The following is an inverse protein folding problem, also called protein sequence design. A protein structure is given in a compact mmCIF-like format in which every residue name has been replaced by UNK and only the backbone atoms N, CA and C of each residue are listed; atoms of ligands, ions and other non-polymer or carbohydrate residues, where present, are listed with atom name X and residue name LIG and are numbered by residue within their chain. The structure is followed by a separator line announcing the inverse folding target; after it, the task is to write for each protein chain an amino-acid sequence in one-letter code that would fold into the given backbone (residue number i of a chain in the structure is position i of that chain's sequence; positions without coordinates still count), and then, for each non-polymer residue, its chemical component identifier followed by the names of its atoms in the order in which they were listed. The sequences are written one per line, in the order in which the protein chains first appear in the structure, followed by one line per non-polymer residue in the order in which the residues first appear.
data_IF_968788830780
#
_entry.id   IF_968788830780
#
_cell.length_a   1.000
_cell.length_b   1.000
_cell.length_c   1.000
_cell.angle_alpha   90.00
_cell.angle_beta   90.00
_cell.angle_gamma   90.00
#
_symmetry.space_group_name_H-M   'P 1'
#
loop_
_entity.id
_entity.type
_entity.pdbx_description
1 polymer ?
#
# COMPACT_ATOMS: atom_id res chain seq x y z
N UNK A 1 -44.22 9.57 33.74
CA UNK A 1 -43.13 8.44 34.00
C UNK A 1 -41.81 9.14 33.06
N UNK A 2 -40.75 9.72 33.48
CA UNK A 2 -39.74 10.21 32.93
C UNK A 2 -38.28 9.91 33.73
N UNK A 3 -37.79 8.48 33.48
CA UNK A 3 -36.44 7.85 33.82
C UNK A 3 -35.74 7.82 32.66
N UNK A 4 -34.80 9.17 32.50
CA UNK A 4 -33.87 8.90 31.10
C UNK A 4 -32.44 9.00 31.74
N UNK A 5 -31.92 7.61 31.53
CA UNK A 5 -30.58 6.98 31.70
C UNK A 5 -29.49 8.16 32.53
N UNK A 6 -29.32 8.09 33.86
CA UNK A 6 -28.06 8.47 34.13
C UNK A 6 -27.01 8.19 33.81
N UNK A 7 -26.43 7.13 33.00
CA UNK A 7 -25.38 6.53 32.68
C UNK A 7 -24.34 6.62 31.11
N UNK A 8 -26.00 7.35 30.26
CA UNK A 8 -24.96 7.81 29.06
C UNK A 8 -24.23 9.08 29.65
N UNK A 9 -24.77 9.81 30.40
CA UNK A 9 -23.66 11.17 30.65
C UNK A 9 -22.20 11.04 31.23
N UNK A 10 -22.12 9.96 31.82
CA UNK A 10 -21.02 9.76 32.85
C UNK A 10 -19.72 9.19 31.67
N UNK A 11 -19.94 8.74 30.64
CA UNK A 11 -19.54 8.24 29.73
C UNK A 11 -18.72 9.29 28.92
N UNK A 12 -19.64 10.20 28.61
CA UNK A 12 -19.30 11.27 27.82
C UNK A 12 -18.06 12.24 28.39
N UNK A 13 -18.63 12.49 29.60
CA UNK A 13 -17.64 13.00 30.81
C UNK A 13 -15.90 12.81 30.92
N UNK A 14 -16.04 11.32 31.04
CA UNK A 14 -14.85 10.52 31.14
C UNK A 14 -13.96 10.85 29.38
N UNK A 15 -14.44 10.60 28.37
CA UNK A 15 -14.01 10.99 27.19
C UNK A 15 -13.52 12.35 26.93
N UNK A 16 -14.09 13.10 27.35
CA UNK A 16 -13.71 15.00 27.60
C UNK A 16 -12.31 14.96 27.88
N UNK A 17 -12.60 14.32 29.68
CA UNK A 17 -11.67 14.55 30.43
C UNK A 17 -9.93 14.16 29.77
N UNK A 18 -10.44 12.77 29.16
CA UNK A 18 -8.42 12.41 28.92
C UNK A 18 -8.45 12.86 27.58
N UNK A 19 -9.14 13.40 26.36
CA UNK A 19 -8.92 14.33 25.40
C UNK A 19 -8.12 15.23 25.73
N UNK A 20 -8.43 15.63 27.17
CA UNK A 20 -8.05 17.31 27.89
C UNK A 20 -6.73 16.85 28.06
N UNK A 21 -6.34 15.86 28.63
CA UNK A 21 -5.08 15.33 29.15
C UNK A 21 -4.32 15.44 28.31
N UNK A 22 -4.52 14.78 27.27
CA UNK A 22 -3.68 14.36 25.30
C UNK A 22 -3.02 15.78 25.38
N UNK A 23 -4.12 16.83 25.18
CA UNK A 23 -3.93 17.89 24.52
C UNK A 23 -3.00 18.65 25.42
N UNK A 24 -2.78 18.07 26.84
CA UNK A 24 -2.22 19.48 27.76
C UNK A 24 -0.50 18.79 27.90
N UNK A 25 -0.60 17.29 27.83
CA UNK A 25 0.58 16.61 27.62
C UNK A 25 1.50 17.17 26.26
N UNK A 26 1.05 16.86 25.11
CA UNK A 26 1.30 17.74 23.60
C UNK A 26 1.68 19.48 23.78
N UNK A 27 0.78 19.95 24.65
CA UNK A 27 1.49 21.23 24.47
C UNK A 27 2.50 21.43 25.55
N UNK A 28 2.29 20.84 26.63
CA UNK A 28 4.06 20.91 27.26
C UNK A 28 5.33 19.98 27.10
N UNK A 29 4.82 19.29 26.21
CA UNK A 29 6.21 18.87 25.27
C UNK A 29 7.06 19.64 23.92
N UNK A 30 6.32 20.63 23.41
CA UNK A 30 6.47 21.56 22.80
C UNK A 30 7.23 23.00 23.30
N UNK A 31 6.64 23.48 24.41
CA UNK A 31 7.84 24.58 25.33
C UNK A 31 9.11 23.87 25.45
N UNK A 32 9.00 22.86 26.14
CA UNK A 32 10.12 22.48 26.89
C UNK A 32 11.62 22.19 25.83
N UNK A 33 10.87 21.89 24.74
CA UNK A 33 11.95 21.66 23.17
C UNK A 33 12.74 22.94 22.72
N UNK A 34 11.40 23.92 23.08
CA UNK A 34 11.67 25.66 21.99
C UNK A 34 12.73 26.57 23.56
N UNK A 35 12.69 25.64 24.38
CA UNK A 35 13.58 26.56 25.91
C UNK A 35 14.98 26.38 25.70
N UNK A 36 14.92 24.62 25.59
CA UNK A 36 16.74 24.46 25.89
C UNK A 36 17.11 24.43 24.58
N UNK A 37 16.82 25.18 23.64
CA UNK A 37 17.76 25.64 22.13
C UNK A 37 18.08 26.73 21.99
N UNK A 38 17.43 27.73 23.37
CA UNK A 38 17.64 29.11 22.84
C UNK A 38 19.27 29.55 24.29
N UNK A 39 18.96 28.23 24.77
CA UNK A 39 20.27 28.96 25.84
C UNK A 39 21.58 29.33 25.59
N UNK A 40 22.20 28.00 24.50
CA UNK A 40 23.85 27.96 23.86
C UNK A 40 24.27 28.92 23.11
N UNK A 41 23.69 30.25 23.31
CA UNK A 41 24.55 31.70 22.58
C UNK A 41 24.82 32.48 23.38
N UNK A 42 25.49 32.86 23.97
CA UNK A 42 26.20 34.14 24.84
C UNK A 42 27.94 33.87 25.06
N UNK A 43 28.66 34.73 23.88
CA UNK A 43 30.11 34.92 24.27
C UNK A 43 30.27 35.70 25.09
N UNK A 44 30.83 36.04 26.52
CA UNK A 44 30.94 37.37 27.20
C UNK A 44 32.53 37.60 26.73
N UNK A 45 32.53 38.73 26.36
CA UNK A 45 33.50 39.64 25.55
C UNK A 45 33.78 40.62 26.82
N UNK A 46 34.87 39.89 27.15
CA UNK A 46 35.72 41.42 28.72
C UNK A 46 36.64 41.84 28.18
N UNK A 47 36.80 42.94 27.45
CA UNK A 47 37.67 43.77 26.88
C UNK A 47 38.31 44.84 28.35
N UNK A 48 39.59 44.60 29.35
CA UNK A 48 39.90 45.63 30.42
C UNK A 48 41.54 45.35 30.22
N UNK A 49 42.19 46.43 29.50
CA UNK A 49 44.05 47.00 29.68
C UNK A 49 44.50 46.75 30.71
N UNK A 50 45.74 46.90 30.96
CA UNK A 50 46.70 47.04 31.35
C UNK A 50 47.99 47.22 31.04
N UNK A 51 49.23 48.04 31.01
CA UNK A 51 50.19 47.75 30.14
C UNK A 51 51.39 47.52 31.62
N UNK A 52 52.45 46.48 31.18
CA UNK A 52 53.69 46.37 31.52
C UNK A 52 54.66 46.21 30.68
N UNK A 53 56.34 46.52 30.93
CA UNK A 53 57.21 47.20 30.19
C UNK A 53 57.98 45.84 30.38
N UNK A 54 58.64 45.62 29.30
CA UNK A 54 59.91 44.70 28.79
C UNK A 54 60.91 43.93 29.80
N UNK A 55 61.79 42.88 29.69
CA UNK A 55 62.37 42.94 28.52
C UNK A 55 62.79 41.36 27.72
N UNK A 56 63.25 41.76 26.52
CA UNK A 56 63.94 41.34 25.48
C UNK A 56 64.71 39.66 26.03
N UNK A 57 64.29 38.58 25.39
CA UNK A 57 65.36 37.47 25.01
C UNK A 57 64.78 36.93 23.48
N UNK A 58 65.57 36.28 22.49
CA UNK A 58 65.73 35.94 21.63
C UNK A 58 64.61 35.56 20.38
N UNK A 59 65.35 35.04 18.77
CA UNK A 59 63.89 34.22 18.16
C UNK A 59 64.31 33.16 17.91
N UNK A 60 63.24 32.41 18.14
CA UNK A 60 62.88 30.97 18.11
C UNK A 60 61.96 30.72 17.19
N UNK A 61 62.22 30.15 16.10
CA UNK A 61 61.87 29.52 14.97
C UNK A 61 60.25 29.30 14.73
N UNK A 62 59.45 30.35 14.09
CA UNK A 62 58.12 29.96 13.50
C UNK A 62 58.51 28.49 12.71
N UNK A 63 57.85 27.35 13.15
CA UNK A 63 57.40 26.68 12.60
C UNK A 63 55.75 26.80 12.20
N UNK A 64 55.21 26.89 11.37
CA UNK A 64 53.80 26.99 10.75
C UNK A 64 53.20 25.86 11.38
N UNK A 65 52.69 25.71 12.85
CA UNK A 65 51.55 24.67 13.63
C UNK A 65 50.16 24.94 13.61
N UNK A 66 49.44 24.98 11.92
CA UNK A 66 47.94 25.04 12.22
C UNK A 66 47.21 24.78 10.64
N UNK A 67 46.91 23.11 11.19
CA UNK A 67 46.55 21.71 10.36
C UNK A 67 46.43 20.60 10.80
N UNK A 68 45.59 20.67 11.81
CA UNK A 68 45.17 19.31 12.23
C UNK A 68 43.33 19.69 12.71
N UNK A 69 42.68 20.81 13.29
CA UNK A 69 41.17 21.18 12.90
C UNK A 69 40.10 20.94 11.62
N UNK A 70 40.63 21.65 10.87
CA UNK A 70 40.27 21.67 8.98
C UNK A 70 40.52 20.35 8.71
N UNK A 71 41.52 19.73 8.71
CA UNK A 71 41.21 18.10 8.25
C UNK A 71 40.09 17.11 8.84
N UNK A 72 40.03 17.53 10.12
CA UNK A 72 39.05 16.74 10.91
C UNK A 72 37.82 16.54 10.68
N UNK A 73 37.02 17.60 10.35
CA UNK A 73 36.20 18.45 10.32
C UNK A 73 35.63 17.56 8.05
N UNK A 74 36.56 17.87 7.78
CA UNK A 74 36.67 17.17 6.29
C UNK A 74 36.17 15.55 5.88
N UNK A 75 37.02 14.63 6.88
CA UNK A 75 36.84 13.49 6.98
C UNK A 75 35.38 13.12 7.75
N UNK A 76 35.28 13.99 8.41
CA UNK A 76 33.18 13.74 8.89
C UNK A 76 32.46 14.32 7.94
N UNK A 77 32.73 14.84 7.24
CA UNK A 77 31.89 15.06 6.21
C UNK A 77 31.52 14.19 4.87
N UNK A 78 33.22 13.85 4.43
CA UNK A 78 32.96 12.81 3.68
C UNK A 78 32.44 11.51 4.17
N UNK A 79 32.79 10.89 5.12
CA UNK A 79 31.96 9.89 5.57
C UNK A 79 30.38 10.08 5.77
N UNK A 80 30.11 11.11 6.41
CA UNK A 80 28.78 11.42 6.02
C UNK A 80 27.89 11.30 4.63
N UNK A 81 28.63 11.78 3.72
CA UNK A 81 28.39 11.77 2.58
C UNK A 81 28.44 10.13 1.76
N UNK A 82 29.53 9.74 2.24
CA UNK A 82 29.75 8.02 1.54
C UNK A 82 28.12 7.40 2.44
N UNK A 83 28.17 7.58 3.65
CA UNK A 83 26.59 7.23 3.95
C UNK A 83 25.54 7.39 3.65
N UNK A 84 25.45 8.43 3.26
CA UNK A 84 23.87 9.19 2.35
C UNK A 84 24.13 8.38 0.82
N UNK A 85 25.20 8.26 0.05
CA UNK A 85 25.11 7.83 -1.44
C UNK A 85 25.03 6.16 -0.96
N UNK A 86 25.45 5.38 -0.17
CA UNK A 86 25.00 4.18 0.32
C UNK A 86 23.34 3.78 0.56
N UNK A 87 23.05 4.93 1.44
CA UNK A 87 21.45 4.65 1.88
C UNK A 87 20.47 5.39 0.44
N UNK A 88 21.19 6.08 -0.55
CA UNK A 88 20.08 6.22 -1.58
C UNK A 88 20.40 5.14 -2.35
N UNK A 89 21.35 4.34 -2.71
CA UNK A 89 21.70 2.90 -3.42
C UNK A 89 20.91 2.23 -3.16
N UNK A 90 20.15 2.16 -1.34
CA UNK A 90 19.62 1.02 -1.23
C UNK A 90 18.05 1.80 -1.20
N UNK A 91 17.93 2.71 -1.19
CA UNK A 91 16.76 3.41 -1.71
C UNK A 91 16.17 3.01 -3.37
N UNK A 92 17.48 3.09 -4.26
CA UNK A 92 16.93 3.02 -5.26
C UNK A 92 16.40 1.56 -5.69
N UNK A 93 17.58 0.78 -5.44
CA UNK A 93 17.28 -0.63 -5.56
C UNK A 93 15.60 -1.38 -4.74
N UNK A 94 15.24 -0.58 -3.76
CA UNK A 94 14.17 -0.83 -3.29
C UNK A 94 13.05 -0.38 -4.14
N UNK A 95 13.24 0.58 -4.69
CA UNK A 95 11.93 1.15 -5.93
C UNK A 95 12.12 0.87 -6.92
N UNK A 96 13.41 0.05 -7.80
CA UNK A 96 13.05 -0.73 -9.00
C UNK A 96 12.52 -1.99 -8.57
N UNK A 97 12.81 -2.37 -7.01
CA UNK A 97 12.24 -3.99 -7.10
C UNK A 97 10.50 -4.00 -6.56
N UNK A 98 10.05 -2.99 -6.40
CA UNK A 98 8.84 -2.19 -6.07
C UNK A 98 7.74 -2.39 -7.77
N UNK A 99 8.30 -1.55 -8.22
CA UNK A 99 8.22 -1.46 -10.06
C UNK A 99 7.82 -2.72 -10.24
N UNK A 100 9.12 -3.39 -10.44
CA UNK A 100 9.34 -4.82 -11.23
C UNK A 100 8.55 -6.02 -10.95
N UNK A 101 8.09 -5.88 -9.23
CA UNK A 101 7.13 -6.75 -8.41
C UNK A 101 5.75 -6.20 -9.08
N UNK A 102 5.45 -5.40 -9.10
CA UNK A 102 4.25 -4.33 -9.67
C UNK A 102 3.84 -4.18 -10.58
N UNK A 103 4.86 -4.62 -11.74
CA UNK A 103 4.57 -5.03 -13.01
C UNK A 103 4.67 -3.14 -14.00
N UNK A 104 4.54 -2.40 -12.88
CA UNK A 104 4.77 -0.64 -13.16
C UNK A 104 5.85 -0.33 -14.64
N UNK A 105 5.41 0.57 -15.20
CA UNK A 105 6.27 1.34 -16.80
C UNK A 105 7.69 1.44 -15.81
N UNK A 106 8.85 1.01 -16.12
CA UNK A 106 9.91 1.55 -16.02
C UNK A 106 10.21 2.64 -16.00
N UNK A 107 9.95 3.07 -16.98
CA UNK A 107 10.05 4.82 -17.98
C UNK A 107 9.81 5.41 -17.01
N UNK A 108 8.28 5.60 -16.78
CA UNK A 108 7.97 6.16 -15.76
C UNK A 108 8.46 6.14 -14.23
N UNK A 109 8.68 5.27 -13.53
CA UNK A 109 9.54 5.46 -12.62
C UNK A 109 11.14 4.87 -12.18
N UNK A 110 11.60 5.73 -12.62
CA UNK A 110 12.95 5.41 -12.50
C UNK A 110 13.82 6.12 -11.76
N UNK A 111 14.03 5.11 -11.14
CA UNK A 111 15.45 5.59 -9.92
C UNK A 111 17.15 5.60 -10.09
N UNK A 112 17.21 5.15 -11.14
CA UNK A 112 18.86 5.18 -12.01
C UNK A 112 19.22 6.63 -12.52
N UNK A 113 18.34 7.13 -13.28
CA UNK A 113 18.44 8.25 -13.78
C UNK A 113 18.32 9.63 -12.57
N UNK A 114 19.32 10.40 -12.41
CA UNK A 114 19.48 11.57 -11.60
C UNK A 114 19.06 12.84 -12.75
N UNK A 115 17.95 13.50 -12.16
CA UNK A 115 17.36 14.59 -13.02
C UNK A 115 18.25 15.56 -13.96
N UNK A 116 17.72 15.71 -14.74
CA UNK A 116 18.49 16.49 -15.89
C UNK A 116 18.87 17.70 -15.28
N UNK A 117 20.39 17.85 -15.28
CA UNK A 117 21.11 19.29 -15.07
C UNK A 117 21.32 19.43 -16.03
N UNK A 118 21.21 20.99 -16.36
CA UNK A 118 22.20 21.79 -17.45
C UNK A 118 23.11 22.15 -17.12
N UNK A 119 24.19 22.80 -17.40
CA UNK A 119 25.58 23.49 -17.79
C UNK A 119 26.46 23.65 -18.69
N UNK A 120 27.02 24.82 -18.82
CA UNK A 120 28.04 24.77 -19.79
C UNK A 120 29.26 24.51 -19.09
N UNK A 121 29.92 23.39 -19.23
CA UNK A 121 30.91 23.15 -18.35
C UNK A 121 32.43 22.58 -19.06
N UNK A 122 33.17 24.54 -19.44
CA UNK A 122 34.61 23.77 -19.70
C UNK A 122 35.58 24.91 -18.49
N UNK A 123 35.89 24.45 -18.07
CA UNK A 123 36.85 25.35 -17.17
C UNK A 123 38.41 24.27 -16.56
N UNK A 124 39.22 24.87 -16.30
CA UNK A 124 40.43 23.86 -15.44
C UNK A 124 39.63 22.88 -14.53
N UNK A 125 40.37 21.86 -14.29
CA UNK A 125 39.94 21.39 -12.94
C UNK A 125 41.11 22.06 -11.58
N UNK A 126 40.21 22.68 -10.37
CA UNK A 126 40.42 23.10 -9.29
C UNK A 126 40.33 22.52 -8.15
N UNK A 127 40.64 22.08 -6.97
CA UNK A 127 40.40 21.90 -5.76
C UNK A 127 38.69 22.48 -5.25
N UNK A 128 38.27 21.64 -4.63
CA UNK A 128 37.24 22.04 -4.71
C UNK A 128 37.25 23.35 -3.31
N UNK A 129 36.37 24.51 -3.31
CA UNK A 129 35.77 25.58 -2.14
C UNK A 129 34.64 24.84 -1.41
N UNK A 130 34.75 25.26 0.00
CA UNK A 130 33.56 25.29 0.82
C UNK A 130 32.43 25.51 0.17
N UNK A 131 32.63 26.54 -0.95
CA UNK A 131 30.97 26.80 -0.92
C UNK A 131 30.86 25.64 -1.95
N UNK A 132 31.82 24.97 -2.86
CA UNK A 132 31.17 23.83 -4.00
C UNK A 132 30.87 22.89 -3.39
N UNK A 133 31.62 22.35 -2.25
CA UNK A 133 31.03 21.09 -1.54
C UNK A 133 29.98 21.39 -0.69
N UNK A 134 29.49 22.60 -0.35
CA UNK A 134 27.88 23.37 0.04
C UNK A 134 26.93 23.38 -1.36
N UNK A 135 27.11 23.65 -2.50
CA UNK A 135 26.22 23.38 -3.48
C UNK A 135 25.89 21.76 -4.05
N UNK A 136 27.05 21.00 -3.57
CA UNK A 136 26.97 19.35 -3.79
C UNK A 136 26.40 19.05 -2.90
N UNK A 137 26.16 19.11 -1.70
CA UNK A 137 25.35 18.86 -0.29
C UNK A 137 23.96 19.40 -0.83
N UNK A 138 23.83 20.13 -1.20
CA UNK A 138 22.51 20.96 -1.11
C UNK A 138 21.36 20.27 -2.49
N UNK A 139 22.70 19.74 -3.64
CA UNK A 139 22.19 19.02 -4.70
C UNK A 139 21.83 17.28 -4.12
N UNK A 140 23.03 16.90 -3.34
CA UNK A 140 22.06 15.13 -3.04
C UNK A 140 21.40 15.33 -1.98
N UNK A 141 21.25 16.09 -1.39
CA UNK A 141 19.49 16.52 -0.33
C UNK A 141 18.64 16.52 -1.35
N UNK A 142 18.32 17.51 -2.99
CA UNK A 142 17.78 17.49 -3.30
C UNK A 142 16.97 16.40 -4.41
N UNK A 143 18.06 15.42 -4.29
CA UNK A 143 17.67 14.23 -4.96
C UNK A 143 17.32 12.94 -3.84
N UNK A 144 18.04 13.32 -2.73
CA UNK A 144 17.42 12.31 -1.76
C UNK A 144 15.52 12.62 -1.56
N UNK A 145 15.17 13.96 -1.57
CA UNK A 145 13.97 14.43 -1.69
C UNK A 145 13.10 14.15 -2.83
N UNK A 146 14.10 14.18 -3.99
CA UNK A 146 13.19 13.61 -5.06
C UNK A 146 12.73 12.24 -4.93
N UNK A 147 13.68 11.28 -4.50
CA UNK A 147 13.61 9.76 -4.94
C UNK A 147 12.64 9.52 -3.51
N UNK A 148 12.70 10.36 -2.52
CA UNK A 148 11.72 10.33 -1.19
C UNK A 148 10.46 10.30 -2.04
N UNK A 149 9.99 11.24 -2.74
CA UNK A 149 8.64 11.99 -3.36
C UNK A 149 8.07 10.89 -4.36
N UNK A 150 9.38 10.13 -5.01
CA UNK A 150 8.93 8.92 -5.62
C UNK A 150 8.45 7.90 -5.19
N UNK A 151 9.03 7.25 -4.15
CA UNK A 151 8.38 6.23 -3.19
C UNK A 151 7.39 6.14 -2.90
N UNK A 152 6.90 7.64 -2.49
CA UNK A 152 5.65 7.85 -1.78
C UNK A 152 4.17 7.61 -2.66
N UNK A 153 4.78 8.46 -4.25
CA UNK A 153 3.67 7.98 -5.26
C UNK A 153 4.07 6.15 -5.52
N UNK A 154 4.73 6.01 -5.44
CA UNK A 154 4.63 4.81 -6.06
C UNK A 154 4.06 3.58 -4.95
N UNK A 155 4.52 4.12 -3.35
CA UNK A 155 3.71 3.61 -2.31
C UNK A 155 1.91 3.48 -2.76
N UNK A 156 1.48 4.82 -3.13
CA UNK A 156 0.45 5.26 -3.31
C UNK A 156 -0.66 4.09 -4.42
N UNK A 157 -0.03 3.95 -5.68
CA UNK A 157 -0.08 3.39 -6.92
C UNK A 157 -0.53 2.06 -6.56
N UNK A 158 0.35 1.23 -5.91
CA UNK A 158 0.98 0.05 -5.62
C UNK A 158 -0.88 -0.47 -4.33
N UNK A 159 -0.71 0.34 -3.74
CA UNK A 159 -2.01 0.41 -2.90
C UNK A 159 -3.08 0.38 -3.54
N UNK A 160 -3.21 1.20 -4.62
CA UNK A 160 -4.55 1.40 -5.38
C UNK A 160 -4.64 0.15 -6.08
N UNK A 161 -3.45 0.04 -6.49
CA UNK A 161 -3.58 -1.50 -7.13
C UNK A 161 -4.00 -2.93 -6.80
N UNK A 162 -3.23 -2.78 -5.54
CA UNK A 162 -3.61 -3.85 -5.02
C UNK A 162 -4.82 -4.34 -4.51
N UNK A 163 -5.96 -2.67 -3.83
CA UNK A 163 -7.01 -2.79 -3.26
C UNK A 163 -8.15 -2.85 -4.26
N UNK A 164 -7.73 -2.67 -5.49
CA UNK A 164 -8.40 -2.68 -7.03
C UNK A 164 -8.66 -4.36 -7.26
N UNK A 165 -7.40 -5.06 -6.74
CA UNK A 165 -7.33 -6.52 -7.59
C UNK A 165 -7.95 -7.02 -6.22
N UNK A 166 -8.28 -7.01 -4.79
CA UNK A 166 -9.02 -7.75 -3.89
C UNK A 166 -10.60 -7.22 -4.05
N UNK A 167 -10.78 -6.20 -4.20
CA UNK A 167 -12.05 -5.58 -4.32
C UNK A 167 -13.05 -5.81 -5.94
N UNK A 168 -11.95 -6.14 -6.76
CA UNK A 168 -12.51 -6.83 -8.44
C UNK A 168 -13.17 -8.07 -8.15
N UNK A 169 -14.08 -8.59 -8.48
CA UNK A 169 -13.61 -9.93 -8.74
C UNK A 169 -13.34 -10.41 -9.76
N UNK A 170 -12.61 -11.33 -9.68
CA UNK A 170 -11.57 -11.93 -10.61
C UNK A 170 -11.32 -13.53 -10.68
N UNK A 171 -10.92 -14.49 -11.44
CA UNK A 171 -11.17 -15.78 -11.35
C UNK A 171 -12.25 -16.30 -11.57
N UNK A 172 -12.61 -17.81 -11.72
CA UNK A 172 -13.92 -18.38 -11.59
C UNK A 172 -13.94 -18.78 -10.61
N UNK A 173 -15.74 -18.95 -10.08
CA UNK A 173 -16.13 -19.32 -9.37
C UNK A 173 -15.90 -20.86 -8.64
N UNK A 174 -15.39 -21.62 -9.90
CA UNK A 174 -15.20 -22.92 -9.24
C UNK A 174 -13.37 -23.40 -9.96
N UNK A 175 -12.64 -23.73 -9.30
CA UNK A 175 -11.42 -24.17 -9.96
C UNK A 175 -11.43 -24.75 -10.99
N UNK A 176 -11.97 -25.95 -11.47
CA UNK A 176 -12.48 -26.74 -12.28
C UNK A 176 -13.68 -26.92 -13.14
N UNK A 177 -13.96 -27.28 -14.57
CA UNK A 177 -15.32 -26.86 -15.25
C UNK A 177 -15.32 -26.18 -16.81
N UNK A 178 -16.28 -25.94 -17.26
CA UNK A 178 -16.33 -25.39 -18.82
C UNK A 178 -17.74 -24.52 -18.53
N UNK A 179 -17.70 -23.14 -19.17
CA UNK A 179 -18.83 -22.45 -19.03
C UNK A 179 -19.74 -22.91 -20.33
N UNK A 180 -21.32 -23.46 -19.34
CA UNK A 180 -22.17 -24.30 -20.44
C UNK A 180 -23.33 -22.82 -20.89
N UNK A 181 -23.24 -21.75 -20.69
CA UNK A 181 -24.20 -20.98 -21.04
C UNK A 181 -23.52 -19.44 -20.74
N UNK A 182 -23.59 -18.60 -21.33
CA UNK A 182 -23.06 -17.83 -21.27
C UNK A 182 -24.48 -16.35 -20.58
N UNK A 183 -23.90 -14.88 -20.23
CA UNK A 183 -24.90 -14.27 -20.31
C UNK A 183 -25.54 -13.54 -21.49
N UNK A 184 -26.85 -13.09 -21.46
CA UNK A 184 -27.81 -12.47 -22.18
C UNK A 184 -28.65 -13.81 -22.99
N UNK A 185 -29.10 -13.11 -24.29
CA UNK A 185 -30.55 -13.77 -24.50
C UNK A 185 -30.36 -15.02 -25.00
N UNK A 186 -31.04 -15.96 -24.94
CA UNK A 186 -30.67 -17.37 -24.99
C UNK A 186 -32.38 -18.08 -24.91
N UNK A 187 -31.91 -19.24 -26.24
CA UNK A 187 -33.15 -20.35 -25.66
C UNK A 187 -33.87 -20.96 -24.43
N UNK A 188 -34.25 -20.09 -23.33
CA UNK A 188 -34.50 -21.09 -22.11
C UNK A 188 -34.60 -22.69 -22.38
N UNK A 189 -33.58 -23.68 -21.94
CA UNK A 189 -33.23 -25.45 -21.57
C UNK A 189 -34.64 -25.86 -21.34
N UNK A 190 -35.75 -25.20 -20.26
CA UNK A 190 -36.63 -25.80 -19.68
C UNK A 190 -38.17 -25.19 -20.64
N UNK A 191 -38.00 -24.32 -20.28
CA UNK A 191 -39.60 -23.08 -20.91
C UNK A 191 -39.25 -22.88 -22.23
N UNK A 192 -38.43 -23.86 -23.19
CA UNK A 192 -38.04 -23.88 -25.32
C UNK A 192 -38.32 -22.34 -25.59
N UNK A 193 -38.54 -21.06 -24.59
CA UNK A 193 -38.69 -19.25 -25.14
C UNK A 193 -37.36 -19.12 -25.23
N UNK A 194 -37.22 -17.72 -25.60
CA UNK A 194 -35.85 -16.79 -25.41
C UNK A 194 -35.88 -16.09 -24.57
N UNK A 195 -35.32 -16.24 -23.59
CA UNK A 195 -35.14 -15.64 -22.18
C UNK A 195 -33.86 -15.09 -21.73
N UNK A 196 -33.60 -13.53 -21.33
CA UNK A 196 -32.48 -13.29 -20.87
C UNK A 196 -31.49 -14.41 -19.79
N UNK A 197 -30.80 -14.50 -19.70
CA UNK A 197 -30.01 -15.54 -19.40
C UNK A 197 -29.41 -14.16 -17.84
N UNK A 198 -29.24 -13.95 -16.59
CA UNK A 198 -29.13 -12.91 -16.02
C UNK A 198 -26.95 -13.22 -15.43
N UNK A 199 -26.84 -14.39 -15.94
CA UNK A 199 -25.26 -14.81 -15.37
C UNK A 199 -24.92 -15.79 -16.53
N UNK A 200 -23.75 -16.60 -15.88
CA UNK A 200 -22.76 -17.36 -16.23
C UNK A 200 -22.97 -18.84 -15.66
N UNK A 201 -23.33 -20.05 -16.63
CA UNK A 201 -23.58 -21.67 -15.93
C UNK A 201 -21.67 -21.53 -16.11
N UNK A 202 -21.38 -22.91 -15.30
CA UNK A 202 -20.31 -23.15 -14.98
C UNK A 202 -20.46 -24.50 -14.68
N UNK A 203 -20.88 -25.03 -15.80
CA UNK A 203 -20.70 -26.60 -15.37
C UNK A 203 -19.60 -27.89 -14.49
N UNK A 204 -19.76 -28.07 -13.26
CA UNK A 204 -18.55 -28.73 -12.75
C UNK A 204 -19.22 -29.89 -12.22
N UNK A 205 -18.28 -30.84 -11.55
CA UNK A 205 -18.91 -32.39 -10.61
C UNK A 205 -19.86 -31.56 -9.49
N UNK A 206 -20.69 -32.84 -8.86
CA UNK A 206 -21.49 -32.09 -7.86
C UNK A 206 -20.85 -32.24 -6.88
N UNK A 207 -20.71 -31.33 -5.79
CA UNK A 207 -20.26 -31.55 -4.66
C UNK A 207 -18.42 -30.64 -4.88
N UNK A 208 -18.17 -30.03 -5.94
CA UNK A 208 -17.43 -29.38 -6.14
C UNK A 208 -17.28 -27.79 -5.24
N UNK A 209 -15.82 -27.46 -4.54
CA UNK A 209 -15.99 -26.05 -4.45
C UNK A 209 -15.86 -25.22 -4.96
N UNK A 210 -17.05 -24.44 -4.72
CA UNK A 210 -17.25 -22.63 -4.99
C UNK A 210 -16.89 -22.20 -4.24
N UNK A 211 -16.14 -21.12 -5.10
CA UNK A 211 -15.18 -20.08 -4.21
C UNK A 211 -15.91 -18.36 -4.45
N UNK A 212 -15.01 -17.70 -3.08
CA UNK A 212 -15.90 -16.49 -3.46
C UNK A 212 -14.97 -15.59 -4.77
N UNK A 213 -14.83 -15.14 -5.54
CA UNK A 213 -14.02 -14.56 -6.68
C UNK A 213 -13.90 -13.02 -6.28
N UNK A 214 -13.94 -12.00 -5.02
CA UNK A 214 -13.26 -10.94 -4.03
C UNK A 214 -13.96 -10.80 -2.88
N UNK A 215 -12.95 -10.51 -2.73
CA UNK A 215 -13.69 -10.34 -0.73
C UNK A 215 -14.54 -9.18 -0.40
N UNK A 216 -15.16 -9.27 0.69
CA UNK A 216 -16.80 -9.11 0.61
C UNK A 216 -17.09 -9.54 1.89
N UNK A 217 -18.78 -8.81 1.91
CA UNK A 217 -19.51 -9.37 3.31
C UNK A 217 -20.77 -10.14 2.56
N UNK A 218 -21.01 -11.44 2.93
CA UNK A 218 -22.46 -12.28 2.68
C UNK A 218 -23.32 -11.29 2.58
N UNK A 219 -24.34 -10.97 2.14
CA UNK A 219 -25.97 -10.01 2.45
C UNK A 219 -26.91 -11.31 2.04
N UNK A 220 -26.63 -12.37 1.49
CA UNK A 220 -27.58 -13.51 1.79
C UNK A 220 -27.36 -14.91 1.28
N UNK A 221 -27.66 -16.10 2.44
CA UNK A 221 -27.36 -17.19 2.34
C UNK A 221 -28.46 -18.01 2.37
N UNK A 222 -28.93 -18.59 1.50
CA UNK A 222 -30.20 -19.12 1.84
C UNK A 222 -30.91 -19.73 0.33
N UNK A 223 -32.57 -20.04 0.57
CA UNK A 223 -33.08 -20.12 -0.92
C UNK A 223 -33.82 -19.16 -1.47
N UNK A 224 -33.86 -19.22 -2.97
CA UNK A 224 -34.43 -18.24 -3.46
C UNK A 224 -34.79 -18.50 -4.64
N UNK A 225 -36.47 -18.83 -4.61
CA UNK A 225 -36.95 -19.66 -5.63
C UNK A 225 -36.32 -20.50 -6.62
N UNK A 226 -36.34 -19.97 -8.20
CA UNK A 226 -35.68 -20.57 -9.33
C UNK A 226 -34.15 -20.83 -9.25
N UNK A 227 -33.35 -20.10 -8.13
CA UNK A 227 -32.12 -19.76 -7.84
C UNK A 227 -31.35 -21.12 -7.44
N UNK A 228 -32.52 -21.34 -6.45
CA UNK A 228 -32.58 -23.16 -5.45
C UNK A 228 -31.64 -22.30 -4.30
N UNK A 229 -30.71 -23.14 -3.81
CA UNK A 229 -29.54 -22.69 -2.34
C UNK A 229 -28.82 -21.82 -3.44
N UNK A 230 -28.81 -20.15 -2.68
CA UNK A 230 -27.90 -19.78 -3.49
C UNK A 230 -27.48 -18.79 -2.00
N UNK A 231 -25.80 -17.92 -2.79
CA UNK A 231 -25.47 -17.09 -1.78
C UNK A 231 -24.65 -15.90 -2.84
N UNK A 232 -25.21 -14.34 -1.90
CA UNK A 232 -25.28 -13.05 -2.29
C UNK A 232 -24.19 -12.53 -1.62
N UNK A 233 -23.07 -12.20 -2.09
CA UNK A 233 -21.49 -11.29 -1.66
C UNK A 233 -21.57 -9.82 -2.24
N UNK A 234 -21.79 -8.73 -1.14
CA UNK A 234 -21.24 -7.65 -1.37
C UNK A 234 -19.94 -6.97 -1.09
N UNK A 235 -19.58 -6.76 -2.24
CA UNK A 235 -17.97 -6.29 -2.58
C UNK A 235 -17.55 -4.79 -1.88
N UNK A 236 -16.69 -4.00 -1.94
CA UNK A 236 -16.64 -2.43 -1.45
C UNK A 236 -16.76 -1.22 -2.76
N UNK A 237 -16.73 -2.40 -4.08
CA UNK A 237 -16.69 -1.36 -4.86
C UNK A 237 -18.40 -1.46 -5.55
N UNK A 238 -19.53 -2.05 -4.34
CA UNK A 238 -20.28 -1.73 -4.56
C UNK A 238 -21.05 -2.86 -5.69
N UNK A 239 -20.51 -3.60 -5.79
CA UNK A 239 -20.73 -4.95 -6.61
C UNK A 239 -21.70 -6.00 -5.62
N UNK A 240 -22.62 -7.12 -6.71
CA UNK A 240 -22.83 -8.04 -5.35
C UNK A 240 -22.75 -8.99 -6.70
N UNK A 241 -21.64 -10.07 -6.30
CA UNK A 241 -21.72 -11.33 -6.88
C UNK A 241 -22.73 -12.35 -6.37
N UNK A 242 -23.27 -13.50 -7.05
CA UNK A 242 -24.62 -14.39 -6.76
C UNK A 242 -23.92 -15.50 -7.01
N UNK A 243 -23.89 -16.12 -6.48
CA UNK A 243 -23.25 -17.98 -6.84
C UNK A 243 -25.09 -19.11 -6.05
N UNK A 244 -25.68 -19.50 -7.26
CA UNK A 244 -26.72 -19.92 -7.11
C UNK A 244 -27.16 -21.81 -7.61
N UNK A 245 -27.59 -22.39 -7.63
CA UNK A 245 -28.07 -23.71 -7.93
C UNK A 245 -27.00 -24.64 -6.80
N UNK A 246 -26.58 -24.21 -5.63
CA UNK A 246 -26.08 -24.65 -4.96
C UNK A 246 -26.20 -25.77 -4.18
N UNK A 247 -25.41 -26.62 -4.02
CA UNK A 247 -25.46 -27.85 -2.89
C UNK A 247 -25.91 -27.64 -1.98
N UNK A 248 -24.89 -27.02 -1.33
CA UNK A 248 -24.63 -26.41 -0.03
C UNK A 248 -24.20 -25.04 0.37
N UNK A 249 -24.44 -24.41 0.98
CA UNK A 249 -24.39 -23.16 1.45
C UNK A 249 -23.17 -23.25 2.60
N UNK A 250 -22.17 -22.37 2.30
CA UNK A 250 -21.06 -23.03 4.12
C UNK A 250 -21.00 -21.52 4.41
N UNK A 251 -21.67 -20.76 4.60
CA UNK A 251 -21.15 -19.28 5.03
C UNK A 251 -22.93 -18.60 5.07
N UNK A 252 -23.22 -18.02 6.24
CA UNK A 252 -23.74 -17.26 6.84
C UNK A 252 -24.00 -16.02 6.43
N UNK A 253 -24.69 -15.21 6.28
CA UNK A 253 -25.44 -13.60 6.62
C UNK A 253 -24.44 -13.08 7.51
N UNK A 254 -23.89 -11.66 6.83
CA UNK A 254 -23.17 -11.17 7.86
C UNK A 254 -21.73 -11.41 8.14
N UNK A 255 -21.29 -12.75 7.28
CA UNK A 255 -19.99 -13.17 7.39
C UNK A 255 -18.97 -12.51 6.21
N UNK A 256 -17.87 -12.04 7.15
CA UNK A 256 -16.96 -11.65 5.60
C UNK A 256 -16.18 -12.87 4.93
N UNK A 257 -15.85 -12.99 4.06
CA UNK A 257 -15.36 -13.63 2.98
C UNK A 257 -14.21 -13.01 2.29
N UNK A 258 -13.01 -14.12 2.15
CA UNK A 258 -12.20 -13.80 1.16
C UNK A 258 -11.95 -14.20 -0.11
N UNK A 259 -11.10 -13.50 -1.06
CA UNK A 259 -11.28 -14.33 -2.50
C UNK A 259 -10.62 -15.90 -2.12
N UNK A 260 -11.38 -16.52 -3.29
CA UNK A 260 -10.35 -18.01 -2.65
C UNK A 260 -10.92 -18.76 -1.99
N UNK A 261 -12.42 -17.87 -0.84
CA UNK A 261 -12.63 -18.87 0.31
C UNK A 261 -13.67 -19.41 -0.42
N UNK A 262 -13.96 -20.92 0.39
CA UNK A 262 -14.72 -22.09 -0.45
C UNK A 262 -16.18 -21.00 0.55
N UNK A 263 -17.25 -21.09 -0.61
CA UNK A 263 -18.70 -20.73 0.29
C UNK A 263 -19.35 -21.21 0.06
N UNK A 264 -19.34 -22.32 -0.92
CA UNK A 264 -20.67 -23.38 -1.39
C UNK A 264 -19.94 -23.89 -2.22
N UNK A 265 -20.99 -25.52 -2.49
CA UNK A 265 -20.61 -26.83 -3.23
C UNK A 265 -21.22 -26.52 -4.47
N UNK A 266 -20.96 -27.29 -5.92
CA UNK A 266 -21.94 -26.96 -6.52
C UNK A 266 -22.81 -27.90 -6.83
N UNK A 267 -24.18 -27.56 -7.17
CA UNK A 267 -25.29 -28.53 -6.93
C UNK A 267 -26.34 -28.57 -8.38
N UNK A 268 -27.43 -28.71 -8.18
CA UNK A 268 -28.19 -28.65 -9.05
C UNK A 268 -30.11 -28.25 -8.44
N UNK A 269 -29.78 -27.49 -7.45
CA UNK A 269 -31.10 -27.02 -6.94
C UNK A 269 -31.68 -25.96 -7.21
N UNK A 270 -33.13 -25.96 -7.24
CA UNK A 270 -34.30 -24.73 -8.28
C UNK A 270 -34.32 -25.42 -9.45
N UNK A 271 -34.74 -24.59 -10.30
CA UNK A 271 -34.55 -24.87 -11.66
C UNK A 271 -33.14 -24.66 -12.22
N UNK A 272 -32.58 -26.34 -12.30
CA UNK A 272 -31.67 -26.64 -12.87
C UNK A 272 -31.25 -27.42 -13.49
N UNK A 273 -30.72 -28.03 -15.23
CA UNK A 273 -30.88 -29.37 -15.45
C UNK A 273 -30.15 -30.14 -15.23
N UNK A 274 -28.77 -29.84 -14.20
CA UNK A 274 -27.89 -30.56 -13.78
C UNK A 274 -26.55 -29.78 -12.86
N UNK A 275 -25.73 -30.19 -12.78
CA UNK A 275 -24.78 -29.93 -11.76
C UNK A 275 -23.80 -28.85 -12.29
N UNK A 276 -24.17 -27.44 -11.99
CA UNK A 276 -23.48 -26.83 -12.64
C UNK A 276 -23.50 -25.27 -11.26
N UNK A 277 -22.74 -24.26 -11.00
CA UNK A 277 -22.92 -22.87 -10.66
C UNK A 277 -23.44 -21.97 -11.36
N UNK A 278 -24.60 -21.46 -11.45
CA UNK A 278 -24.90 -20.15 -11.88
C UNK A 278 -23.79 -19.16 -10.69
N UNK A 279 -23.53 -17.74 -12.12
CA UNK A 279 -22.84 -17.13 -11.24
C UNK A 279 -23.32 -15.78 -11.98
N UNK A 280 -23.57 -14.85 -11.09
CA UNK A 280 -24.24 -13.34 -11.70
C UNK A 280 -23.07 -12.56 -10.94
N UNK A 281 -22.72 -11.19 -11.29
CA UNK A 281 -22.14 -9.94 -11.10
C UNK A 281 -23.36 -9.01 -11.41
N UNK A 282 -23.93 -8.06 -10.22
CA UNK A 282 -25.25 -7.60 -10.05
C UNK A 282 -23.81 -5.89 -9.89
N UNK A 283 -24.49 -4.96 -10.73
CA UNK A 283 -24.26 -3.40 -10.37
C UNK A 283 -25.16 -2.66 -9.72
N UNK A 284 -25.61 -2.12 -9.39
CA UNK A 284 -26.73 -1.02 -9.04
C UNK A 284 -28.00 -1.86 -9.54
N UNK A 285 -28.35 -2.82 -8.58
CA UNK A 285 -29.33 -3.44 -8.87
C UNK A 285 -29.93 -4.51 -10.40
N UNK A 286 -28.71 -3.93 -11.15
CA UNK A 286 -29.35 -5.32 -12.56
C UNK A 286 -27.77 -5.59 -12.96
N UNK A 287 -28.06 -6.90 -13.42
CA UNK A 287 -27.19 -7.76 -14.14
C UNK A 287 -25.89 -7.37 -14.93
N UNK A 288 -25.32 -7.39 -15.25
CA UNK A 288 -24.21 -7.10 -15.78
C UNK A 288 -23.62 -8.47 -16.41
N UNK A 289 -22.76 -8.60 -17.39
CA UNK A 289 -21.92 -9.75 -18.13
C UNK A 289 -21.09 -9.79 -16.83
N UNK A 290 -20.78 -10.73 -16.70
CA UNK A 290 -20.09 -11.27 -15.76
C UNK A 290 -18.42 -11.85 -16.19
N UNK A 291 -18.09 -11.70 -17.62
CA UNK A 291 -17.13 -11.75 -18.50
C UNK A 291 -15.98 -10.50 -18.45
N UNK A 292 -16.87 -8.93 -17.82
CA UNK A 292 -15.81 -8.05 -18.02
C UNK A 292 -15.30 -7.90 -16.63
N UNK A 293 -15.59 -8.70 -16.05
CA UNK A 293 -14.92 -8.87 -14.54
C UNK A 293 -14.36 -10.32 -14.18
N UNK A 294 -14.25 -11.12 -14.47
CA UNK A 294 -13.55 -12.36 -14.94
C UNK A 294 -13.09 -13.29 -15.64
N UNK A 295 -11.94 -13.37 -15.80
CA UNK A 295 -10.97 -14.28 -17.27
C UNK A 295 -11.83 -14.89 -17.59
N UNK A 296 -11.77 -15.47 -18.80
CA UNK A 296 -12.47 -16.38 -19.78
C UNK A 296 -11.97 -17.47 -19.93
N UNK A 297 -10.94 -17.92 -18.80
CA UNK A 297 -10.24 -19.55 -18.22
C UNK A 297 -10.20 -19.45 -16.78
N UNK A 298 -10.43 -20.44 -15.99
CA UNK A 298 -9.94 -20.94 -14.96
C UNK A 298 -8.31 -20.49 -14.73
N UNK A 299 -8.22 -19.97 -14.12
CA UNK A 299 -6.28 -19.33 -13.18
C UNK A 299 -6.31 -21.25 -13.17
N UNK A 300 -5.24 -21.24 -13.66
CA UNK A 300 -4.38 -23.09 -12.94
C UNK A 300 -3.67 -22.10 -11.41
N UNK A 301 -4.26 -23.34 -10.61
CA UNK A 301 -3.25 -23.35 -8.87
C UNK A 301 -2.11 -23.17 -9.44
N UNK A 302 -1.40 -22.23 -9.76
CA UNK A 302 0.31 -22.53 -9.16
C UNK A 302 0.19 -23.28 -8.07
N UNK A 303 0.56 -24.67 -8.02
CA UNK A 303 1.04 -25.14 -6.84
C UNK A 303 2.23 -24.70 -6.40
N UNK A 304 2.01 -23.89 -5.11
CA UNK A 304 3.07 -23.36 -3.47
C UNK A 304 3.89 -24.23 -4.02
N UNK A 305 5.19 -24.09 -4.39
CA UNK A 305 6.21 -24.60 -4.48
C UNK A 305 6.60 -25.46 -2.85
N UNK A 306 6.15 -26.65 -3.04
CA UNK A 306 6.93 -27.43 -1.56
C UNK A 306 8.05 -27.33 -1.47
N UNK A 307 8.39 -27.32 -0.95
CA UNK A 307 9.79 -27.33 0.02
C UNK A 307 10.34 -28.73 0.21
N UNK A 308 10.67 -29.54 -0.94
CA UNK A 308 11.12 -30.81 -0.75
C UNK A 308 13.08 -30.52 -0.90
N UNK A 309 13.58 -30.52 0.38
CA UNK A 309 14.68 -30.63 0.59
C UNK A 309 15.09 -32.13 0.88
N UNK A 310 15.56 -32.68 -0.07
CA UNK A 310 16.40 -34.14 0.26
C UNK A 310 17.43 -33.53 1.32
N UNK A 311 17.19 -34.43 2.17
CA UNK A 311 18.35 -34.94 3.85
C UNK A 311 19.51 -36.35 3.02
#
# INVERSE_FOLDING_TARGET
MHHLDRRKTARGQAVIALLAVILFTLAGGGLGFWIGHYQNMTPIVDNRAQPSIVPRSSPASLAPSSAPAATEDLDLIASRVGEMQAELLRLNALGERLVHMSGLNPEEFDFTDPPPRGGAEEGPARDFTIREIASELGSMVSLVQDRKRKLEVLEDVIMDKDLTAQVMPSGWPVRAGYVTSRFGFRVHPIKKRRLFHEGVDFASPRGTAIVAVADGVVTFSGRKGGYGRTVDIRHVNGLVTRYAHNQDNLVKEGQMVRQGQKIATVGSSGTATGPHVHFEVIKDGKAVDPFRYIDRQPRPVLASASEDQPG
#
